data_IF_946024158743
#
_entry.id   IF_946024158743
#
_cell.length_a   1.000
_cell.length_b   1.000
_cell.length_c   1.000
_cell.angle_alpha   90.00
_cell.angle_beta   90.00
_cell.angle_gamma   90.00
#
_symmetry.space_group_name_H-M   'P 1'
#
loop_
_entity.id
_entity.type
_entity.pdbx_description
1 polymer ?
#
# COMPACT_ATOMS: atom_id res chain seq x y z
N UNK A 1 -4.18 24.89 -11.43
CA UNK A 1 -2.94 24.32 -11.02
C UNK A 1 -3.02 22.54 -10.57
N UNK A 2 -2.56 22.26 -11.89
CA UNK A 2 -2.41 20.46 -11.76
C UNK A 2 -1.14 19.65 -10.76
N UNK A 3 -1.71 19.95 -9.82
CA UNK A 3 -0.78 19.14 -9.13
C UNK A 3 -0.64 17.97 -9.22
N UNK A 4 0.29 17.08 -10.09
CA UNK A 4 0.42 15.87 -10.07
C UNK A 4 0.93 15.38 -9.03
N UNK A 5 0.13 15.10 -8.08
CA UNK A 5 0.95 13.52 -7.03
C UNK A 5 1.10 12.43 -7.39
N UNK A 6 2.44 12.10 -7.48
CA UNK A 6 3.50 11.23 -7.43
C UNK A 6 2.61 9.53 -6.94
N UNK A 7 1.92 8.87 -7.14
CA UNK A 7 1.12 7.80 -6.40
C UNK A 7 2.40 6.13 -6.43
N UNK A 8 2.47 5.45 -4.90
CA UNK A 8 3.75 4.81 -4.54
C UNK A 8 3.04 3.90 -4.08
N UNK A 9 3.04 2.57 -4.83
CA UNK A 9 2.49 1.24 -4.08
C UNK A 9 3.57 0.71 -3.12
N UNK A 10 3.21 1.34 -2.26
CA UNK A 10 3.99 1.28 -0.72
C UNK A 10 4.04 -0.23 -0.78
N UNK A 11 4.14 -1.66 -1.08
CA UNK A 11 3.47 -2.93 -1.17
C UNK A 11 4.39 -3.70 -2.23
N UNK A 12 5.02 -4.94 -1.97
CA UNK A 12 5.68 -6.09 -2.36
C UNK A 12 4.72 -6.91 -3.02
N UNK A 13 3.81 -6.95 -2.89
CA UNK A 13 2.90 -7.97 -3.07
C UNK A 13 2.82 -8.17 -4.66
N UNK A 14 2.71 -9.30 -5.43
CA UNK A 14 2.65 -9.18 -6.76
C UNK A 14 1.30 -9.21 -7.35
N UNK A 15 0.03 -9.79 -6.07
CA UNK A 15 -1.51 -9.37 -6.95
C UNK A 15 -1.89 -8.12 -6.81
N UNK A 16 -1.63 -7.38 -5.47
CA UNK A 16 -2.03 -6.22 -5.17
C UNK A 16 -1.09 -5.25 -6.28
N UNK A 17 0.29 -5.53 -6.90
CA UNK A 17 0.57 -4.89 -8.28
C UNK A 17 -0.56 -5.20 -9.24
N UNK A 18 -0.84 -6.27 -9.79
CA UNK A 18 -2.23 -6.72 -10.88
C UNK A 18 -3.17 -5.83 -10.74
N UNK A 19 -3.57 -5.70 -9.65
CA UNK A 19 -4.69 -4.60 -9.51
C UNK A 19 -4.90 -3.73 -9.50
N UNK A 20 -3.43 -3.01 -9.33
CA UNK A 20 -2.83 -1.49 -9.67
C UNK A 20 -2.72 -0.85 -10.80
N UNK A 21 -2.02 -1.99 -11.82
CA UNK A 21 -2.15 -1.96 -13.49
C UNK A 21 -3.49 -1.92 -14.51
N UNK A 22 -4.44 -2.46 -13.41
CA UNK A 22 -5.60 -2.47 -13.91
C UNK A 22 -6.24 -0.88 -13.67
N UNK A 23 -6.16 0.10 -12.87
CA UNK A 23 -6.59 1.31 -12.61
C UNK A 23 -6.01 2.44 -13.89
N UNK A 24 -5.12 1.73 -15.10
CA UNK A 24 -4.32 2.83 -15.75
C UNK A 24 -3.62 3.95 -15.59
N UNK A 25 -3.35 3.84 -13.98
CA UNK A 25 -2.66 5.04 -13.66
C UNK A 25 -0.94 5.01 -13.53
N UNK A 26 -0.74 5.83 -13.77
CA UNK A 26 1.03 6.34 -13.50
C UNK A 26 1.39 5.86 -11.94
N UNK A 27 2.41 5.10 -11.67
CA UNK A 27 2.52 4.59 -10.21
C UNK A 27 3.90 3.77 -10.45
N UNK A 28 4.70 4.10 -8.74
CA UNK A 28 5.95 3.50 -8.63
C UNK A 28 6.04 2.48 -7.78
N UNK A 29 6.44 1.36 -7.74
CA UNK A 29 6.43 0.30 -6.53
C UNK A 29 7.52 0.54 -5.53
N UNK A 30 7.58 0.97 -4.73
CA UNK A 30 8.69 1.06 -3.08
C UNK A 30 8.38 0.54 -1.81
N UNK A 31 9.06 -1.05 -1.89
CA UNK A 31 8.52 -2.31 -1.02
C UNK A 31 8.35 -1.68 0.14
N UNK A 32 7.85 -1.78 0.89
CA UNK A 32 7.87 -1.00 2.42
C UNK A 32 8.63 -2.79 3.31
N UNK A 33 9.68 -2.91 4.29
CA UNK A 33 10.19 -3.77 5.08
C UNK A 33 9.79 -4.04 6.38
N UNK A 34 8.29 -2.55 6.53
CA UNK A 34 7.39 -3.02 7.62
C UNK A 34 6.72 -4.36 8.26
N UNK A 35 6.89 -4.60 9.31
CA UNK A 35 6.23 -5.89 9.83
C UNK A 35 5.09 -5.44 10.79
N UNK A 36 3.94 -5.84 10.75
CA UNK A 36 3.00 -5.60 11.75
C UNK A 36 3.28 -6.76 13.00
N UNK A 37 2.66 -5.71 13.68
CA UNK A 37 3.16 -6.78 15.36
C UNK A 37 1.49 -6.73 15.52
N UNK A 38 1.54 -8.19 15.52
CA UNK A 38 0.14 -8.75 15.54
C UNK A 38 -0.04 -9.04 17.23
N UNK A 39 0.82 -8.71 17.83
CA UNK A 39 0.68 -8.60 19.73
C UNK A 39 -0.19 -8.05 20.42
N UNK A 40 -0.58 -6.16 19.53
CA UNK A 40 -0.69 -5.48 20.11
C UNK A 40 -2.49 -5.69 20.44
N UNK A 41 -2.36 -5.29 21.64
CA UNK A 41 -3.87 -5.63 22.00
C UNK A 41 -5.09 -4.44 21.74
N UNK A 42 -5.00 -4.09 20.66
CA UNK A 42 -6.26 -2.99 19.75
C UNK A 42 -6.84 -4.19 18.92
N UNK A 43 -8.12 -3.49 18.65
CA UNK A 43 -9.16 -4.74 17.70
C UNK A 43 -8.59 -4.87 16.18
N UNK A 44 -8.62 -6.03 15.26
CA UNK A 44 -8.04 -6.23 14.16
C UNK A 44 -8.62 -5.43 13.52
N UNK A 45 -9.62 -4.64 13.55
CA UNK A 45 -9.70 -3.58 12.34
C UNK A 45 -9.17 -2.30 12.32
N UNK A 46 -9.03 -1.93 13.76
CA UNK A 46 -7.64 -0.93 13.59
C UNK A 46 -6.20 -1.29 13.26
N UNK A 47 -5.95 -2.19 13.57
CA UNK A 47 -4.30 -2.77 13.37
C UNK A 47 -4.15 -3.02 11.53
N UNK A 48 -5.43 -3.15 10.75
CA UNK A 48 -5.12 -2.81 9.17
C UNK A 48 -5.23 -1.92 8.62
N UNK A 49 -5.18 -0.66 9.65
CA UNK A 49 -5.64 0.57 9.33
C UNK A 49 -3.90 1.21 9.60
N UNK A 50 -3.16 0.66 10.21
CA UNK A 50 -1.96 1.09 10.40
C UNK A 50 -1.00 0.84 9.31
#
# INVERSE_FOLDING_TARGET
MNNQYKIILASSSPRRKELFEKLRLPFTIEASDYEEDMTLKIPPLKLAKT
#
